data_IF_496129970024
#
_entry.id   IF_496129970024
#
_cell.length_a   1.000
_cell.length_b   1.000
_cell.length_c   1.000
_cell.angle_alpha   90.00
_cell.angle_beta   90.00
_cell.angle_gamma   90.00
#
_symmetry.space_group_name_H-M   'P 1'
#
loop_
_entity.id
_entity.type
_entity.pdbx_description
1 polymer ?
#
# COMPACT_ATOMS: atom_id res chain seq x y z
N UNK A 1 -1.41 48.92 -10.78
CA UNK A 1 -2.07 48.19 -11.80
C UNK A 1 -1.72 46.54 -11.61
N UNK A 2 -2.85 45.92 -10.84
CA UNK A 2 -2.41 44.34 -11.19
C UNK A 2 -1.67 43.86 -12.33
N UNK A 3 -0.83 42.72 -11.64
CA UNK A 3 -0.52 41.73 -12.68
C UNK A 3 -0.17 40.23 -11.74
N UNK A 4 -1.10 39.47 -11.49
CA UNK A 4 -0.74 38.44 -10.55
C UNK A 4 0.16 37.86 -11.62
N UNK A 5 1.02 36.58 -11.24
CA UNK A 5 1.43 35.78 -12.03
C UNK A 5 1.26 34.19 -11.08
N UNK A 6 0.12 33.58 -11.35
CA UNK A 6 0.16 32.21 -11.56
C UNK A 6 0.74 31.07 -9.98
N UNK A 7 -0.42 30.88 -9.43
CA UNK A 7 -0.67 29.46 -8.64
C UNK A 7 -0.42 28.21 -9.40
N UNK A 8 0.61 27.46 -9.45
CA UNK A 8 0.28 26.48 -10.00
C UNK A 8 1.80 25.61 -10.39
N UNK A 9 2.29 24.66 -9.63
CA UNK A 9 2.70 23.10 -10.09
C UNK A 9 4.21 23.07 -9.10
N UNK A 10 4.24 22.39 -8.60
CA UNK A 10 4.78 20.98 -7.88
C UNK A 10 4.45 20.06 -6.79
N UNK A 11 3.90 19.25 -7.28
CA UNK A 11 3.07 18.22 -6.65
C UNK A 11 3.15 17.02 -7.48
N UNK A 12 3.42 17.14 -8.77
CA UNK A 12 3.64 16.14 -10.00
C UNK A 12 4.69 15.60 -10.29
N UNK A 13 5.93 15.84 -9.30
CA UNK A 13 6.96 15.34 -9.47
C UNK A 13 7.22 14.03 -8.85
N UNK A 14 7.89 12.88 -9.60
CA UNK A 14 8.08 11.46 -9.30
C UNK A 14 7.29 10.81 -8.75
N UNK A 15 6.14 10.20 -9.92
CA UNK A 15 5.27 9.18 -10.17
C UNK A 15 6.38 8.02 -10.72
N UNK A 16 7.74 7.71 -9.73
CA UNK A 16 8.56 6.54 -9.93
C UNK A 16 7.84 5.53 -10.62
N UNK A 17 8.36 4.32 -11.51
CA UNK A 17 7.71 3.29 -12.77
C UNK A 17 7.02 2.60 -11.03
N UNK A 18 5.50 2.69 -11.30
CA UNK A 18 4.85 2.01 -9.95
C UNK A 18 5.49 0.68 -9.68
N UNK A 19 4.98 0.72 -8.42
CA UNK A 19 6.69 -0.42 -7.95
C UNK A 19 6.50 -2.02 -8.31
N UNK A 20 7.92 -2.47 -8.18
CA UNK A 20 7.99 -3.68 -8.95
C UNK A 20 7.05 -4.98 -8.24
N UNK A 21 6.36 -4.14 -7.02
CA UNK A 21 5.44 -5.13 -6.22
C UNK A 21 4.20 -5.60 -6.99
N UNK A 22 4.02 -7.08 -6.61
CA UNK A 22 2.81 -8.11 -7.25
C UNK A 22 1.34 -7.08 -6.86
N UNK A 23 0.22 -6.62 -7.92
CA UNK A 23 -0.65 -6.36 -7.69
C UNK A 23 -1.66 -6.58 -6.14
N UNK A 24 -1.05 -6.13 -5.00
CA UNK A 24 -1.91 -6.57 -4.05
C UNK A 24 -0.90 -5.86 -3.03
N UNK A 25 -1.60 -5.08 -2.59
CA UNK A 25 -1.21 -3.55 -1.80
C UNK A 25 -0.90 -4.01 -0.09
N UNK A 26 -1.04 -5.57 0.02
CA UNK A 26 -0.98 -5.84 1.76
C UNK A 26 -0.38 -7.06 1.58
N UNK A 27 0.57 -7.46 0.22
CA UNK A 27 1.93 -8.88 0.12
C UNK A 27 3.07 -7.60 0.51
N UNK A 28 3.51 -8.74 1.22
CA UNK A 28 4.77 -8.14 1.12
C UNK A 28 5.12 -7.66 2.97
N UNK A 29 3.99 -7.41 3.52
CA UNK A 29 3.65 -6.31 4.69
C UNK A 29 3.07 -7.58 6.10
N UNK A 30 3.56 -7.11 7.04
CA UNK A 30 2.97 -7.57 8.20
C UNK A 30 2.35 -6.22 8.77
N UNK A 31 0.81 -6.22 9.52
CA UNK A 31 0.26 -5.39 10.23
C UNK A 31 0.00 -5.77 11.97
N UNK A 32 0.60 -4.86 11.98
CA UNK A 32 0.10 -4.13 13.52
C UNK A 32 -0.29 -3.19 14.44
N UNK A 33 -1.22 -3.51 14.40
CA UNK A 33 -2.43 -2.34 15.03
C UNK A 33 -2.80 -1.75 13.61
N UNK A 34 -3.00 -0.12 13.32
CA UNK A 34 -3.00 0.60 12.81
C UNK A 34 -1.66 1.04 11.60
N UNK A 35 -0.52 0.24 11.80
CA UNK A 35 0.78 0.30 11.07
C UNK A 35 0.66 -1.17 9.88
N UNK A 36 1.30 -0.80 8.85
CA UNK A 36 1.79 -2.29 7.72
C UNK A 36 2.89 -1.80 7.69
N UNK A 37 4.22 -2.75 7.65
CA UNK A 37 5.61 -2.78 7.94
C UNK A 37 5.87 -3.84 6.66
N UNK A 38 7.03 -3.12 5.81
CA UNK A 38 7.17 -3.70 4.83
C UNK A 38 8.57 -5.25 5.61
N UNK A 39 8.10 -6.29 5.36
CA UNK A 39 8.77 -7.98 5.86
C UNK A 39 9.90 -8.47 4.94
N UNK A 40 9.74 -7.40 3.48
CA UNK A 40 10.64 -8.55 2.44
C UNK A 40 10.23 -10.18 2.39
N UNK A 41 8.83 -10.41 2.76
CA UNK A 41 8.82 -11.97 2.72
C UNK A 41 7.54 -12.30 2.36
N UNK A 42 6.57 -13.35 2.12
CA UNK A 42 5.54 -13.66 1.96
C UNK A 42 4.37 -12.91 2.67
N UNK A 43 4.58 -11.74 3.09
CA UNK A 43 3.07 -11.75 4.29
C UNK A 43 2.03 -11.11 3.78
N UNK A 44 0.84 -11.20 4.53
CA UNK A 44 -0.32 -10.99 4.26
C UNK A 44 -0.99 -9.72 5.14
N UNK A 45 -0.58 -8.62 5.03
CA UNK A 45 -0.64 -7.40 5.82
C UNK A 45 -2.17 -6.94 6.24
N UNK A 46 -3.54 -7.61 5.69
CA UNK A 46 -4.49 -7.51 5.93
C UNK A 46 -5.13 -8.42 6.50
N UNK A 47 -4.14 -9.86 6.77
CA UNK A 47 -4.56 -10.75 7.82
C UNK A 47 -4.50 -10.36 8.94
N UNK A 48 -3.33 -9.30 9.43
CA UNK A 48 -2.67 -8.94 10.68
C UNK A 48 -1.23 -9.63 11.05
N UNK A 49 -0.97 -9.72 11.96
CA UNK A 49 0.38 -10.80 12.17
C UNK A 49 1.41 -11.17 11.23
N UNK A 50 1.43 -12.53 11.69
CA UNK A 50 2.61 -12.79 10.75
C UNK A 50 1.77 -13.97 10.03
N UNK A 51 1.10 -13.66 9.13
CA UNK A 51 0.33 -14.72 8.40
C UNK A 51 0.67 -14.13 7.05
N UNK A 52 1.12 -15.42 6.17
CA UNK A 52 1.44 -15.49 4.57
C UNK A 52 0.35 -15.28 3.87
N UNK A 53 1.16 -14.81 2.41
CA UNK A 53 -0.14 -14.76 1.16
C UNK A 53 -0.33 -16.20 0.97
N UNK A 54 -1.74 -16.13 1.05
CA UNK A 54 -2.36 -17.57 0.63
C UNK A 54 -2.31 -18.09 -0.79
N UNK A 55 -2.41 -16.89 -1.66
CA UNK A 55 -1.90 -17.09 -3.39
C UNK A 55 -0.70 -17.30 -3.56
N UNK A 56 0.33 -16.50 -3.04
CA UNK A 56 1.67 -17.19 -3.12
C UNK A 56 2.28 -18.47 -2.79
N UNK A 57 1.57 -19.05 -1.33
CA UNK A 57 1.39 -20.46 -1.02
C UNK A 57 1.13 -21.59 -1.96
N UNK A 58 0.22 -21.28 -2.55
CA UNK A 58 -0.90 -21.91 -3.80
C UNK A 58 0.25 -21.76 -5.09
N UNK A 59 1.41 -21.23 -5.23
CA UNK A 59 1.65 -20.78 -6.61
C UNK A 59 0.87 -20.03 -7.32
N UNK A 60 -0.01 -19.09 -7.12
CA UNK A 60 -0.37 -18.24 -8.05
C UNK A 60 0.05 -17.28 -7.68
N UNK A 61 -0.59 -16.02 -9.09
CA UNK A 61 0.13 -14.75 -9.31
C UNK A 61 -0.75 -13.85 -8.06
N UNK A 62 -0.21 -13.32 -7.30
CA UNK A 62 -0.41 -12.57 -6.25
C UNK A 62 -1.30 -11.37 -6.29
N UNK A 63 -2.84 -11.04 -6.53
CA UNK A 63 -3.82 -10.12 -7.44
C UNK A 63 -4.32 -9.72 -6.31
N UNK A 64 -5.03 -8.60 -5.58
CA UNK A 64 -5.81 -8.15 -5.13
C UNK A 64 -7.45 -8.77 -5.47
N UNK A 65 -7.55 -8.42 -6.89
CA UNK A 65 -8.82 -8.26 -7.42
C UNK A 65 -9.42 -9.90 -7.27
N UNK A 66 -8.19 -10.74 -7.52
CA UNK A 66 -7.96 -12.19 -7.31
C UNK A 66 -7.87 -13.10 -6.06
N UNK A 67 -8.02 -12.22 -4.77
CA UNK A 67 -8.01 -12.53 -3.23
C UNK A 67 -9.60 -12.76 -2.94
N UNK A 68 -9.79 -14.55 -3.16
CA UNK A 68 -11.29 -14.49 -2.37
C UNK A 68 -10.88 -14.49 -1.26
N UNK A 69 -9.81 -14.69 -0.20
CA UNK A 69 -9.98 -14.45 0.89
C UNK A 69 -10.42 -13.65 1.64
N UNK A 70 -10.03 -12.17 1.20
CA UNK A 70 -9.66 -11.08 2.03
C UNK A 70 -10.37 -9.84 0.95
N UNK A 71 -10.41 -10.56 -0.29
CA UNK A 71 -10.82 -9.20 -1.56
C UNK A 71 -12.45 -10.01 -1.53
N UNK A 72 -13.84 -9.39 -1.12
CA UNK A 72 -15.29 -9.46 -1.04
C UNK A 72 -15.75 -8.78 -0.56
N UNK A 73 -17.30 -8.96 -0.78
CA UNK A 73 -17.97 -8.39 -0.26
C UNK A 73 -18.53 -7.94 1.20
N UNK A 74 -17.81 -9.32 2.03
CA UNK A 74 -18.30 -9.74 3.31
C UNK A 74 -17.19 -8.73 3.91
N UNK A 75 -15.76 -8.03 3.65
CA UNK A 75 -15.22 -7.67 4.12
C UNK A 75 -15.09 -5.82 3.70
N UNK A 76 -15.90 -5.84 2.83
CA UNK A 76 -15.79 -3.99 2.52
C UNK A 76 -15.83 -3.01 3.38
N UNK A 77 -16.63 -3.32 4.57
CA UNK A 77 -16.21 -2.35 5.65
C UNK A 77 -15.09 -2.41 6.55
N UNK A 78 -14.58 -3.62 6.59
CA UNK A 78 -12.97 -4.14 6.89
C UNK A 78 -12.08 -3.43 6.24
N UNK A 79 -12.00 -3.18 5.13
CA UNK A 79 -11.21 -2.80 3.99
C UNK A 79 -11.39 -1.24 3.82
N UNK A 80 -12.36 -0.88 3.94
CA UNK A 80 -12.72 0.68 3.90
C UNK A 80 -11.85 1.48 5.27
N UNK A 81 -12.39 0.71 6.33
CA UNK A 81 -11.66 1.20 7.47
C UNK A 81 -9.84 1.11 7.61
N UNK A 82 -9.38 0.06 6.80
CA UNK A 82 -8.03 -0.39 6.83
C UNK A 82 -7.76 0.76 6.21
N UNK A 83 -7.80 1.13 4.73
CA UNK A 83 -7.91 2.34 3.90
C UNK A 83 -7.65 3.82 4.55
N UNK A 84 -8.61 3.89 5.16
CA UNK A 84 -8.73 5.53 5.83
C UNK A 84 -8.39 5.28 6.98
N UNK A 85 -7.88 4.33 8.11
CA UNK A 85 -7.05 4.35 9.45
C UNK A 85 -5.64 3.29 9.51
N UNK A 86 -5.05 3.09 8.41
CA UNK A 86 -3.87 2.45 8.63
C UNK A 86 -2.53 3.59 7.78
N UNK A 87 -1.43 3.60 8.25
CA UNK A 87 -0.39 3.82 7.61
C UNK A 87 0.48 2.54 7.00
N UNK A 88 0.85 2.92 6.13
CA UNK A 88 2.25 1.97 4.96
C UNK A 88 3.44 2.45 5.19
N UNK A 89 4.58 1.84 5.29
CA UNK A 89 6.03 1.82 5.38
C UNK A 89 6.40 0.76 4.23
N UNK A 90 6.31 1.62 3.04
CA UNK A 90 6.70 0.11 1.78
C UNK A 90 8.69 1.15 1.42
N UNK A 91 9.71 -0.15 2.19
CA UNK A 91 10.98 0.13 1.83
C UNK A 91 11.44 0.96 0.91
N UNK A 92 10.50 1.39 -0.24
CA UNK A 92 10.95 1.99 -1.73
C UNK A 92 10.51 3.13 -1.80
N UNK A 93 9.49 3.85 -0.41
CA UNK A 93 9.38 4.91 -0.61
C UNK A 93 10.01 5.80 0.38
N UNK A 94 10.62 4.86 1.57
CA UNK A 94 11.72 5.41 2.56
C UNK A 94 12.62 6.67 2.17
N UNK A 95 12.46 7.89 2.60
CA UNK A 95 13.80 8.71 2.14
C UNK A 95 14.81 8.57 2.47
N UNK A 96 16.05 8.76 1.61
CA UNK A 96 17.25 8.19 1.71
C UNK A 96 17.80 9.04 3.20
N UNK A 97 18.33 8.24 3.87
CA UNK A 97 19.01 9.08 5.60
C UNK A 97 17.73 9.44 6.32
N UNK A 98 16.99 9.06 6.16
CA UNK A 98 15.69 9.94 6.95
C UNK A 98 15.87 8.57 8.20
N UNK A 99 16.34 9.49 9.59
CA UNK A 99 15.98 8.47 10.60
C UNK A 99 14.83 8.53 11.14
N UNK A 100 13.70 9.15 10.94
CA UNK A 100 12.06 8.83 11.23
C UNK A 100 11.66 9.36 10.05
N UNK A 101 10.50 8.53 9.34
CA UNK A 101 9.24 8.05 8.54
C UNK A 101 8.21 8.03 9.28
N UNK A 102 7.01 8.86 8.49
CA UNK A 102 5.66 8.85 9.09
C UNK A 102 4.94 7.92 8.11
N UNK A 103 5.55 7.11 7.14
CA UNK A 103 4.77 6.27 6.12
C UNK A 103 4.41 7.23 5.36
N UNK A 104 3.38 6.62 4.51
CA UNK A 104 2.31 6.76 3.86
C UNK A 104 0.68 6.78 3.93
N UNK A 105 -0.52 6.92 3.31
CA UNK A 105 -1.95 6.43 3.55
C UNK A 105 -1.95 5.08 2.85
N UNK A 106 -2.68 4.48 3.76
CA UNK A 106 -2.84 3.25 3.14
C UNK A 106 -4.07 2.93 1.66
N UNK A 107 -4.62 3.97 1.54
CA UNK A 107 -5.29 4.30 0.84
C UNK A 107 -4.62 4.99 -0.58
N UNK A 108 -3.75 5.60 -0.44
CA UNK A 108 -2.63 6.39 -1.19
C UNK A 108 -1.66 5.08 -2.09
N UNK A 109 -1.04 3.91 -1.10
CA UNK A 109 -0.72 3.16 -1.40
C UNK A 109 -1.13 2.29 -2.34
N UNK A 110 -2.95 1.79 -1.87
CA UNK A 110 -3.55 1.02 -2.65
C UNK A 110 -3.74 1.42 -3.67
N UNK A 111 -3.78 2.93 -3.64
CA UNK A 111 -4.11 3.28 -5.47
C UNK A 111 -3.16 3.06 -6.63
N UNK A 112 -1.57 3.11 -5.64
CA UNK A 112 -0.17 2.75 -7.06
C UNK A 112 -0.10 1.74 -6.86
N UNK A 113 -0.54 0.52 -6.11
CA UNK A 113 -0.59 -0.47 -5.99
C UNK A 113 -1.63 -1.51 -7.15
N UNK A 114 -3.06 -1.34 -6.79
CA UNK A 114 -3.89 -2.09 -7.46
C UNK A 114 -4.50 -1.06 -9.29
N UNK A 115 -3.67 -1.64 -9.78
CA UNK A 115 -3.68 -1.31 -11.21
C UNK A 115 -4.84 -1.64 -11.85
N UNK A 116 -5.43 -1.14 -12.34
CA UNK A 116 -6.84 -1.57 -13.48
C UNK A 116 -6.34 -2.74 -14.50
#
# INVERSE_FOLDING_TARGET
>A
MTTGTAVGATAKTALVPATTRPACPFYGFVRMGGILLDCKGNGCGFAGGHHPCTMEMSRMTVNWKNCRRFNHDGNREVIEYALEHCQIFPDELHPPGARKWKGIGLREWYQLIVRE
#
